data_IF_474731029803
#
_entry.id   IF_474731029803
#
_cell.length_a   1.000
_cell.length_b   1.000
_cell.length_c   1.000
_cell.angle_alpha   90.00
_cell.angle_beta   90.00
_cell.angle_gamma   90.00
#
_symmetry.space_group_name_H-M   'P 1'
#
loop_
_entity.id
_entity.type
_entity.pdbx_description
1 polymer ?
#
# COMPACT_ATOMS: atom_id res chain seq x y z
N UNK A 1 43.24 11.57 -63.80
CA UNK A 1 41.92 12.20 -64.50
C UNK A 1 41.43 13.20 -62.98
N UNK A 2 41.08 14.19 -63.72
CA UNK A 2 41.33 15.21 -62.61
C UNK A 2 39.94 16.09 -61.63
N UNK A 3 40.45 15.50 -60.70
CA UNK A 3 39.31 16.14 -59.35
C UNK A 3 39.13 17.51 -59.70
N UNK A 4 37.99 18.24 -59.93
CA UNK A 4 38.17 19.95 -59.48
C UNK A 4 38.23 20.19 -58.27
N UNK A 5 38.84 20.90 -57.36
CA UNK A 5 38.66 21.34 -56.13
C UNK A 5 38.22 22.53 -56.45
N UNK A 6 36.73 22.89 -56.88
CA UNK A 6 36.55 23.75 -56.17
C UNK A 6 36.28 24.51 -54.83
N UNK A 7 37.42 25.43 -54.62
CA UNK A 7 37.23 26.16 -53.33
C UNK A 7 36.51 27.10 -52.93
N UNK A 8 35.74 27.17 -52.00
CA UNK A 8 34.79 28.21 -51.43
C UNK A 8 35.05 29.79 -52.31
N UNK A 9 34.65 30.35 -53.38
CA UNK A 9 35.00 31.43 -53.30
C UNK A 9 35.11 32.80 -52.09
N UNK A 10 36.01 33.04 -51.57
CA UNK A 10 36.07 34.31 -50.73
C UNK A 10 34.68 35.30 -51.04
N UNK A 11 33.77 35.02 -49.98
CA UNK A 11 33.12 36.09 -50.10
C UNK A 11 33.07 38.39 -50.39
N UNK A 12 34.44 38.05 -50.47
CA UNK A 12 35.22 39.73 -50.70
C UNK A 12 35.21 40.20 -51.92
N UNK A 13 35.39 38.94 -52.97
CA UNK A 13 35.71 38.95 -54.55
C UNK A 13 34.59 38.61 -55.13
N UNK A 14 33.57 39.10 -54.96
CA UNK A 14 32.18 38.83 -55.65
C UNK A 14 31.77 40.47 -55.77
N UNK A 15 31.45 40.99 -57.46
CA UNK A 15 30.95 42.22 -57.45
C UNK A 15 29.72 42.11 -56.54
N UNK A 16 29.52 43.42 -55.94
CA UNK A 16 28.45 44.15 -55.24
C UNK A 16 26.87 43.63 -55.74
N UNK A 17 26.90 43.65 -56.42
CA UNK A 17 25.46 43.32 -57.45
C UNK A 17 25.53 41.80 -56.98
N UNK A 18 25.69 40.62 -57.28
CA UNK A 18 25.98 39.41 -57.37
C UNK A 18 25.75 39.14 -55.83
N UNK A 19 26.34 39.58 -54.93
CA UNK A 19 26.72 39.24 -53.71
C UNK A 19 25.31 39.98 -52.76
N UNK A 20 24.65 40.76 -53.59
CA UNK A 20 23.54 41.54 -53.35
C UNK A 20 22.11 40.77 -53.58
N UNK A 21 22.16 39.70 -54.77
CA UNK A 21 20.94 38.84 -55.46
C UNK A 21 20.95 37.47 -54.64
N UNK A 22 22.25 36.85 -54.48
CA UNK A 22 22.88 35.78 -53.58
C UNK A 22 22.09 36.33 -52.63
N UNK A 23 22.28 37.41 -51.49
CA UNK A 23 21.41 37.26 -50.66
C UNK A 23 20.37 37.31 -50.45
N UNK A 24 19.58 38.27 -51.64
CA UNK A 24 17.92 37.63 -51.77
C UNK A 24 17.62 36.98 -51.95
N UNK A 25 18.13 35.98 -53.00
CA UNK A 25 17.82 34.51 -53.41
C UNK A 25 17.93 33.60 -51.93
N UNK A 26 19.13 33.39 -51.47
CA UNK A 26 18.91 33.33 -49.57
C UNK A 26 17.93 33.40 -49.29
N UNK A 27 17.68 34.97 -48.36
CA UNK A 27 17.03 35.20 -48.04
C UNK A 27 15.49 34.41 -48.26
N UNK A 28 14.81 34.44 -50.01
CA UNK A 28 13.38 34.01 -50.08
C UNK A 28 13.67 32.45 -50.23
N UNK A 29 14.89 31.72 -50.08
CA UNK A 29 14.65 30.43 -49.55
C UNK A 29 14.78 29.89 -48.56
N UNK A 30 15.15 30.92 -47.58
CA UNK A 30 14.85 30.47 -46.13
C UNK A 30 13.88 31.09 -45.24
N UNK A 31 12.84 31.68 -46.23
CA UNK A 31 11.64 32.33 -45.84
C UNK A 31 10.53 31.30 -46.44
N UNK A 32 10.85 31.26 -47.74
CA UNK A 32 9.61 30.13 -47.87
C UNK A 32 9.47 28.49 -46.92
N UNK A 33 11.49 28.11 -46.44
CA UNK A 33 11.23 27.30 -45.90
C UNK A 33 10.52 27.45 -44.33
N UNK A 34 11.02 28.73 -44.28
CA UNK A 34 10.17 28.84 -42.46
C UNK A 34 8.68 28.80 -42.24
N UNK A 35 7.43 28.67 -43.21
CA UNK A 35 6.20 28.59 -43.10
C UNK A 35 5.86 27.02 -43.18
N UNK A 36 7.25 25.94 -44.02
CA UNK A 36 6.33 24.55 -43.36
C UNK A 36 7.51 24.48 -42.47
N UNK A 37 9.07 25.12 -41.47
CA UNK A 37 9.12 24.51 -40.55
C UNK A 37 8.35 24.93 -39.01
N UNK A 38 7.43 26.21 -39.25
CA UNK A 38 6.84 26.41 -38.49
C UNK A 38 6.20 25.48 -37.76
N UNK A 39 5.05 25.21 -39.49
CA UNK A 39 3.98 24.04 -39.39
C UNK A 39 4.42 22.66 -38.98
N UNK A 40 5.79 22.46 -39.06
CA UNK A 40 5.93 21.48 -38.49
C UNK A 40 6.44 21.14 -36.93
N UNK A 41 6.88 22.16 -36.32
CA UNK A 41 6.84 22.61 -35.20
C UNK A 41 5.57 22.18 -34.23
N UNK A 42 4.23 23.01 -35.43
CA UNK A 42 3.34 23.14 -34.72
C UNK A 42 2.83 21.62 -34.35
N UNK A 43 3.16 20.89 -35.61
CA UNK A 43 2.12 19.58 -35.25
C UNK A 43 3.04 18.63 -34.51
N UNK A 44 3.85 19.29 -34.36
CA UNK A 44 5.33 18.43 -33.56
C UNK A 44 4.38 18.58 -31.57
N UNK A 45 4.52 19.91 -32.00
CA UNK A 45 4.40 20.71 -30.61
C UNK A 45 2.59 20.19 -29.66
N UNK A 46 1.85 20.32 -31.22
CA UNK A 46 0.66 19.12 -30.58
C UNK A 46 0.20 18.21 -30.01
N UNK A 47 1.14 17.43 -30.93
CA UNK A 47 1.03 15.80 -30.47
C UNK A 47 2.00 15.48 -29.78
N UNK A 48 2.83 16.19 -29.06
CA UNK A 48 4.03 16.34 -27.85
C UNK A 48 2.50 16.58 -26.62
N UNK A 49 1.67 17.46 -27.07
CA UNK A 49 0.76 18.19 -26.31
C UNK A 49 -0.49 17.26 -25.99
N UNK A 50 -0.93 16.47 -27.09
CA UNK A 50 -2.16 15.48 -27.52
C UNK A 50 -1.27 14.30 -26.43
N UNK A 51 0.09 13.89 -26.39
CA UNK A 51 -0.07 12.88 -25.51
C UNK A 51 -0.08 13.15 -23.95
N UNK A 52 0.56 13.88 -23.64
CA UNK A 52 0.94 14.19 -22.60
C UNK A 52 -0.69 14.39 -21.80
N UNK A 53 -1.62 15.12 -22.78
CA UNK A 53 -3.48 15.03 -22.42
C UNK A 53 -3.80 14.00 -22.27
N UNK A 54 -3.01 12.89 -23.02
CA UNK A 54 -3.62 11.73 -22.91
C UNK A 54 -3.94 10.49 -21.79
N UNK A 55 -1.88 10.79 -21.78
CA UNK A 55 -1.57 10.18 -20.69
C UNK A 55 -2.04 10.72 -19.49
N UNK A 56 -2.41 11.80 -18.82
CA UNK A 56 -2.69 12.52 -17.74
C UNK A 56 -4.36 11.91 -17.89
N UNK A 57 -5.83 11.96 -18.48
CA UNK A 57 -6.95 11.36 -18.77
C UNK A 57 -6.53 9.78 -18.89
N UNK A 58 -5.67 9.09 -18.96
CA UNK A 58 -5.70 7.95 -18.86
C UNK A 58 -5.59 7.70 -17.32
N UNK A 59 -4.54 8.63 -16.89
CA UNK A 59 -4.09 8.26 -14.79
C UNK A 59 -5.22 8.92 -14.48
N UNK A 60 -6.06 9.85 -14.63
CA UNK A 60 -7.63 10.13 -14.48
C UNK A 60 -8.50 9.39 -14.07
N UNK A 61 -9.01 8.59 -15.24
CA UNK A 61 -9.88 7.26 -15.74
C UNK A 61 -9.02 6.32 -14.35
N UNK A 62 -8.16 6.11 -14.69
CA UNK A 62 -7.71 5.04 -13.77
C UNK A 62 -7.65 5.23 -12.39
N UNK A 63 -7.26 6.35 -11.65
CA UNK A 63 -7.49 7.13 -10.25
C UNK A 63 -9.08 7.16 -10.21
N UNK A 64 -10.34 7.04 -11.25
CA UNK A 64 -11.53 7.63 -10.76
C UNK A 64 -12.06 6.57 -10.51
N UNK A 65 -11.26 5.48 -11.60
CA UNK A 65 -11.91 3.92 -11.16
C UNK A 65 -11.84 3.66 -10.17
N UNK A 66 -10.78 3.64 -9.69
CA UNK A 66 -9.99 2.53 -8.43
C UNK A 66 -10.85 3.85 -7.25
N UNK A 67 -10.86 5.14 -7.16
CA UNK A 67 -11.92 5.40 -6.47
C UNK A 67 -13.47 4.96 -6.01
N UNK A 68 -14.04 5.00 -7.23
CA UNK A 68 -15.56 4.72 -7.44
C UNK A 68 -15.78 3.43 -7.00
N UNK A 69 -14.94 2.19 -7.42
CA UNK A 69 -14.85 0.91 -6.85
C UNK A 69 -14.35 0.91 -5.17
N UNK A 70 -13.55 1.41 -4.75
CA UNK A 70 -12.99 1.27 -3.26
C UNK A 70 -13.75 2.28 -2.30
N UNK A 71 -14.47 3.54 -2.94
CA UNK A 71 -14.98 4.63 -1.52
C UNK A 71 -15.91 3.48 -0.78
N UNK A 72 -17.18 2.80 -1.51
CA UNK A 72 -17.57 2.03 -0.88
C UNK A 72 -17.18 1.24 0.23
N UNK A 73 -16.14 0.92 0.27
CA UNK A 73 -15.51 -0.17 1.44
C UNK A 73 -15.39 0.75 2.66
N UNK A 74 -15.68 1.75 2.87
CA UNK A 74 -15.40 2.71 4.23
C UNK A 74 -16.68 2.98 4.30
N UNK A 75 -18.04 2.65 3.81
CA UNK A 75 -19.19 2.10 4.68
C UNK A 75 -19.98 0.79 4.84
N UNK A 76 -20.30 0.18 5.68
CA UNK A 76 -20.78 -1.33 5.88
C UNK A 76 -22.46 -1.16 6.29
N UNK A 77 -22.74 -2.06 6.24
CA UNK A 77 -24.30 -2.25 6.33
C UNK A 77 -24.32 -2.75 8.09
N UNK A 78 -24.91 -2.25 8.83
CA UNK A 78 -25.16 -2.87 10.52
C UNK A 78 -27.02 -2.89 10.49
N UNK A 79 -27.13 -3.54 11.22
CA UNK A 79 -28.24 -4.02 12.02
C UNK A 79 -27.65 -3.57 13.75
N UNK A 80 -28.98 -2.38 13.92
CA UNK A 80 -29.03 -1.91 15.52
C UNK A 80 -29.78 -2.31 16.41
N UNK A 81 -30.00 -3.49 17.29
CA UNK A 81 -31.26 -3.98 17.79
C UNK A 81 -30.96 -3.89 19.38
N UNK A 82 -32.12 -4.33 19.70
CA UNK A 82 -31.71 -4.33 21.69
C UNK A 82 -31.87 -5.85 21.97
N UNK A 83 -30.62 -6.23 22.32
CA UNK A 83 -30.57 -7.40 22.59
C UNK A 83 -31.20 -7.57 24.30
N UNK A 84 -31.98 -8.49 24.96
CA UNK A 84 -31.76 -8.84 25.88
C UNK A 84 -31.09 -10.29 26.40
N UNK A 85 -29.76 -10.00 27.16
CA UNK A 85 -29.40 -10.91 27.95
C UNK A 85 -30.07 -11.86 28.78
N UNK A 86 -30.90 -12.40 28.12
CA UNK A 86 -31.80 -13.43 28.72
C UNK A 86 -31.23 -14.75 29.51
N UNK A 87 -31.64 -14.76 30.72
CA UNK A 87 -30.73 -15.50 31.62
C UNK A 87 -31.13 -17.20 31.15
N UNK A 88 -32.24 -16.83 30.81
CA UNK A 88 -33.06 -18.59 30.24
C UNK A 88 -32.24 -19.21 29.36
N UNK A 89 -31.85 -18.49 28.61
CA UNK A 89 -30.97 -19.16 27.21
C UNK A 89 -29.73 -18.87 27.60
N UNK A 90 -29.05 -18.02 28.48
CA UNK A 90 -27.62 -18.18 28.61
C UNK A 90 -27.22 -19.46 29.82
N UNK A 91 -28.51 -19.05 30.78
CA UNK A 91 -28.29 -20.73 31.80
C UNK A 91 -26.91 -21.21 32.48
N UNK A 92 -25.95 -20.38 32.43
CA UNK A 92 -24.54 -20.55 32.58
C UNK A 92 -24.35 -19.90 34.26
N UNK A 93 -23.38 -20.55 34.75
CA UNK A 93 -23.78 -20.37 36.33
C UNK A 93 -22.21 -19.45 36.50
N UNK A 94 -22.55 -18.36 37.71
CA UNK A 94 -21.84 -17.17 37.87
C UNK A 94 -20.02 -17.46 37.30
N UNK A 95 -19.47 -16.57 36.92
CA UNK A 95 -17.95 -16.74 36.84
C UNK A 95 -17.33 -16.77 38.11
N UNK A 96 -16.32 -17.86 37.74
CA UNK A 96 -15.96 -18.62 39.10
C UNK A 96 -14.75 -17.15 39.51
N UNK A 97 -14.87 -16.98 40.91
CA UNK A 97 -14.25 -16.23 41.50
C UNK A 97 -13.46 -17.06 41.93
N UNK A 98 -11.64 -16.86 42.26
CA UNK A 98 -10.69 -18.00 42.89
C UNK A 98 -10.65 -17.66 44.70
N UNK A 99 -10.59 -18.85 45.08
CA UNK A 99 -11.27 -18.54 46.96
C UNK A 99 -10.34 -19.06 47.50
N UNK A 100 -10.27 -18.28 48.61
CA UNK A 100 -9.03 -18.72 49.52
C UNK A 100 -8.76 -19.93 49.80
N UNK A 101 -7.16 -20.04 49.62
CA UNK A 101 -6.45 -21.54 49.57
C UNK A 101 -6.73 -22.23 48.52
N UNK A 102 -7.74 -21.65 47.58
CA UNK A 102 -7.21 -22.79 46.20
C UNK A 102 -6.03 -22.25 45.14
N UNK A 103 -6.11 -23.82 44.97
CA UNK A 103 -4.75 -23.80 43.94
C UNK A 103 -4.90 -23.30 42.75
N UNK A 104 -3.87 -22.84 41.86
CA UNK A 104 -3.83 -21.46 40.82
C UNK A 104 -4.61 -23.15 39.82
N UNK A 105 -4.35 -23.92 39.84
CA UNK A 105 -4.59 -25.36 38.77
C UNK A 105 -6.50 -25.78 38.89
N UNK A 106 -6.69 -25.62 40.38
CA UNK A 106 -8.02 -25.78 40.39
C UNK A 106 -8.86 -24.50 39.99
N UNK A 107 -8.63 -23.33 39.89
CA UNK A 107 -9.47 -22.39 39.64
C UNK A 107 -9.25 -22.25 38.23
N UNK A 108 -8.17 -22.57 37.31
CA UNK A 108 -8.09 -22.64 35.75
C UNK A 108 -8.92 -23.65 35.32
N UNK A 109 -8.88 -24.73 36.12
CA UNK A 109 -10.04 -25.84 35.78
C UNK A 109 -11.13 -25.49 35.52
N UNK A 110 -11.52 -24.61 36.84
CA UNK A 110 -13.44 -23.81 36.68
C UNK A 110 -13.50 -22.59 36.06
N UNK A 111 -12.90 -22.01 35.50
CA UNK A 111 -12.64 -20.90 34.72
C UNK A 111 -12.93 -22.04 33.09
N UNK A 112 -12.02 -22.44 33.11
CA UNK A 112 -11.79 -23.21 31.19
C UNK A 112 -13.35 -24.11 31.17
N UNK A 113 -14.08 -24.56 32.54
CA UNK A 113 -15.46 -25.26 32.02
C UNK A 113 -16.18 -23.91 31.98
N UNK A 114 -16.79 -23.29 32.97
CA UNK A 114 -17.44 -22.37 32.91
C UNK A 114 -17.55 -21.61 31.27
N UNK A 115 -15.98 -21.15 30.66
CA UNK A 115 -15.74 -20.74 29.62
C UNK A 115 -16.05 -21.60 28.64
N UNK A 116 -16.07 -22.43 28.49
CA UNK A 116 -16.63 -24.25 27.41
C UNK A 116 -18.33 -23.92 27.79
N UNK A 117 -18.70 -23.61 28.68
CA UNK A 117 -20.35 -23.46 29.00
C UNK A 117 -21.00 -22.53 27.86
N UNK A 118 -20.31 -21.53 28.40
CA UNK A 118 -20.85 -20.18 27.60
C UNK A 118 -20.35 -20.28 26.01
N UNK A 119 -19.48 -21.10 25.57
CA UNK A 119 -19.42 -21.53 23.90
C UNK A 119 -20.35 -22.27 23.84
N UNK A 120 -21.21 -23.08 24.56
CA UNK A 120 -22.36 -23.81 24.49
C UNK A 120 -23.61 -23.63 24.23
N UNK A 121 -23.48 -21.69 24.68
CA UNK A 121 -24.97 -20.96 24.86
C UNK A 121 -25.43 -20.06 23.36
N UNK A 122 -26.54 -20.58 22.83
CA UNK A 122 -26.95 -19.95 21.47
C UNK A 122 -27.42 -18.75 21.69
N UNK A 123 -26.06 -18.03 21.11
CA UNK A 123 -25.86 -16.52 21.08
C UNK A 123 -26.52 -16.24 20.13
N UNK A 124 -26.95 -16.92 19.13
CA UNK A 124 -27.55 -16.13 17.69
C UNK A 124 -29.13 -16.19 18.36
N UNK A 125 -29.86 -17.17 18.96
CA UNK A 125 -31.23 -17.42 19.73
C UNK A 125 -31.44 -15.48 19.71
N UNK A 126 -30.44 -15.25 20.75
CA UNK A 126 -30.64 -13.74 21.44
C UNK A 126 -30.01 -12.37 20.35
N UNK A 127 -29.53 -12.41 19.11
CA UNK A 127 -29.16 -11.85 18.52
C UNK A 127 -30.91 -11.47 17.50
N UNK A 128 -31.38 -12.58 17.08
CA UNK A 128 -32.70 -12.81 16.25
C UNK A 128 -33.95 -12.17 17.33
N UNK A 129 -33.73 -13.06 18.53
CA UNK A 129 -34.91 -12.12 19.78
C UNK A 129 -34.97 -10.55 19.62
N UNK A 130 -33.77 -9.97 19.63
CA UNK A 130 -33.39 -8.38 19.50
C UNK A 130 -34.19 -7.89 17.95
N UNK A 131 -33.65 -8.63 16.78
CA UNK A 131 -34.14 -8.42 15.68
C UNK A 131 -35.70 -8.55 15.82
N UNK A 132 -36.38 -9.50 16.20
CA UNK A 132 -38.21 -9.66 16.39
C UNK A 132 -38.66 -9.14 17.07
N UNK A 133 -37.59 -8.60 18.39
CA UNK A 133 -38.00 -6.92 19.44
C UNK A 133 -38.64 -5.69 18.76
N UNK A 134 -37.71 -5.87 17.23
CA UNK A 134 -37.63 -4.38 16.41
C UNK A 134 -39.21 -4.45 15.74
N UNK A 135 -39.20 -5.64 14.83
CA UNK A 135 -40.31 -5.61 14.38
C UNK A 135 -40.65 -7.19 14.81
N UNK A 136 -42.20 -7.68 14.98
CA UNK A 136 -42.74 -8.53 15.74
C UNK A 136 -42.89 -9.32 13.85
N UNK A 137 -43.47 -8.95 13.14
CA UNK A 137 -43.70 -9.53 11.76
C UNK A 137 -43.11 -10.08 11.06
N UNK A 138 -41.75 -10.35 11.48
CA UNK A 138 -40.53 -11.11 11.79
C UNK A 138 -40.59 -12.39 11.67
N UNK A 139 -41.51 -12.73 13.23
CA UNK A 139 -40.94 -13.89 13.98
C UNK A 139 -41.92 -15.17 12.51
N UNK A 140 -42.16 -15.21 11.50
CA UNK A 140 -42.32 -16.12 10.66
C UNK A 140 -41.22 -16.38 9.64
N UNK A 141 -40.36 -15.72 9.97
CA UNK A 141 -39.19 -15.46 8.70
C UNK A 141 -37.79 -15.75 9.87
N UNK A 142 -37.97 -16.24 10.70
CA UNK A 142 -37.14 -16.24 12.21
C UNK A 142 -35.60 -17.12 11.20
N UNK A 143 -36.10 -18.33 10.91
CA UNK A 143 -34.88 -19.29 10.45
C UNK A 143 -34.13 -18.18 9.12
N UNK A 144 -34.48 -17.06 8.70
CA UNK A 144 -33.75 -16.57 7.08
C UNK A 144 -32.87 -15.23 8.37
N UNK A 145 -33.37 -14.66 9.41
CA UNK A 145 -32.56 -13.69 9.84
C UNK A 145 -31.10 -14.27 10.72
N UNK A 146 -30.74 -15.08 10.53
CA UNK A 146 -28.98 -15.33 11.14
C UNK A 146 -28.28 -15.28 9.78
N UNK A 147 -28.90 -15.28 8.69
CA UNK A 147 -28.38 -14.79 7.59
C UNK A 147 -27.80 -13.42 7.47
N UNK A 148 -29.02 -12.99 7.88
CA UNK A 148 -28.45 -10.80 7.74
C UNK A 148 -27.34 -10.78 8.58
N UNK A 149 -26.40 -10.84 9.57
CA UNK A 149 -25.34 -10.89 10.11
C UNK A 149 -24.42 -11.77 10.06
N UNK A 150 -23.11 -11.57 10.49
CA UNK A 150 -22.30 -12.20 10.56
C UNK A 150 -22.16 -12.99 11.57
N UNK A 151 -21.81 -14.06 11.51
CA UNK A 151 -21.72 -15.17 12.76
C UNK A 151 -20.72 -14.41 13.83
N UNK A 152 -19.55 -13.85 13.39
CA UNK A 152 -18.78 -13.82 14.38
C UNK A 152 -19.41 -12.56 15.61
N UNK A 153 -20.59 -11.94 14.70
CA UNK A 153 -21.07 -11.65 16.06
C UNK A 153 -22.28 -11.95 17.35
N UNK A 154 -22.42 -13.23 17.36
CA UNK A 154 -22.45 -14.15 18.22
C UNK A 154 -21.48 -14.39 19.27
N UNK A 155 -19.58 -14.70 18.31
CA UNK A 155 -19.08 -14.93 19.10
C UNK A 155 -18.98 -13.43 20.00
N UNK A 156 -18.89 -11.87 19.61
CA UNK A 156 -18.86 -10.93 20.00
C UNK A 156 -19.54 -10.84 21.54
N UNK A 157 -21.05 -11.02 20.80
CA UNK A 157 -21.93 -11.43 22.18
C UNK A 157 -21.18 -12.10 23.60
N UNK A 158 -20.77 -13.34 23.21
CA UNK A 158 -20.30 -14.10 24.55
C UNK A 158 -19.06 -13.37 24.79
N UNK A 159 -18.06 -12.65 24.07
CA UNK A 159 -17.04 -11.93 24.91
C UNK A 159 -17.49 -10.85 25.22
N UNK A 160 -18.52 -10.36 25.20
CA UNK A 160 -18.94 -9.08 25.83
C UNK A 160 -19.32 -9.71 27.28
N UNK A 161 -20.08 -11.01 27.49
CA UNK A 161 -20.15 -11.38 28.47
C UNK A 161 -19.16 -11.62 29.56
N UNK A 162 -18.02 -12.45 28.90
CA UNK A 162 -17.17 -13.18 29.26
C UNK A 162 -16.21 -12.32 30.22
N UNK A 163 -16.34 -10.83 29.58
CA UNK A 163 -15.37 -9.55 30.10
C UNK A 163 -16.36 -9.09 31.04
N UNK A 164 -17.94 -9.24 30.90
CA UNK A 164 -18.95 -8.62 32.01
C UNK A 164 -19.92 -9.15 32.12
N UNK A 165 -20.03 -9.97 32.68
CA UNK A 165 -21.09 -11.13 33.29
C UNK A 165 -22.29 -9.95 33.96
N UNK A 166 -22.25 -9.18 34.21
CA UNK A 166 -23.38 -8.19 35.01
C UNK A 166 -24.27 -7.91 33.77
N UNK A 167 -23.97 -7.88 32.45
CA UNK A 167 -24.37 -7.96 31.23
C UNK A 167 -25.68 -8.82 31.37
N UNK A 168 -25.68 -10.05 32.14
CA UNK A 168 -27.06 -11.25 31.58
C UNK A 168 -27.88 -10.55 32.90
N UNK A 169 -29.07 -10.50 32.07
CA UNK A 169 -30.47 -9.62 32.55
C UNK A 169 -30.44 -8.35 32.17
N UNK A 170 -30.03 -7.59 31.90
CA UNK A 170 -30.08 -6.54 31.20
C UNK A 170 -30.10 -6.60 29.57
N UNK A 171 -30.70 -5.41 28.98
CA UNK A 171 -30.99 -5.24 28.14
C UNK A 171 -30.30 -3.78 27.23
N UNK A 172 -29.50 -4.41 26.35
CA UNK A 172 -28.61 -3.33 25.45
C UNK A 172 -28.65 -2.87 23.96
N UNK A 173 -28.78 -1.88 23.37
CA UNK A 173 -28.71 -1.81 22.30
C UNK A 173 -27.39 -2.11 21.72
N UNK A 174 -27.36 -3.19 20.68
CA UNK A 174 -26.15 -3.90 20.42
C UNK A 174 -26.30 -3.72 18.40
N UNK A 175 -25.25 -2.70 17.87
CA UNK A 175 -24.47 -2.71 16.40
C UNK A 175 -24.38 -3.91 16.42
N UNK A 176 -25.01 -4.65 15.35
CA UNK A 176 -24.18 -5.93 14.62
C UNK A 176 -23.73 -5.69 13.33
N UNK A 177 -22.72 -6.24 12.83
CA UNK A 177 -22.28 -6.10 11.03
C UNK A 177 -23.24 -6.92 10.50
N UNK A 178 -23.73 -6.60 9.30
CA UNK A 178 -24.68 -7.66 8.67
C UNK A 178 -23.40 -8.66 7.59
N UNK A 179 -24.19 -9.18 7.35
CA UNK A 179 -23.18 -10.76 6.87
C UNK A 179 -22.74 -10.03 4.99
N UNK A 180 -21.50 -10.07 5.08
CA UNK A 180 -20.56 -9.64 3.82
C UNK A 180 -21.71 -9.45 2.31
N UNK A 181 -22.55 -10.91 1.99
CA UNK A 181 -23.31 -10.36 0.67
C UNK A 181 -24.25 -9.67 1.25
N UNK A 182 -25.04 -9.74 2.55
CA UNK A 182 -26.11 -9.33 2.37
C UNK A 182 -25.56 -7.20 2.39
N UNK A 183 -24.21 -7.05 3.00
CA UNK A 183 -23.63 -5.72 2.68
C UNK A 183 -23.74 -5.42 1.43
N UNK A 184 -22.74 -6.14 0.25
CA UNK A 184 -22.86 -6.12 -0.91
C UNK A 184 -24.39 -6.17 -2.16
N UNK A 185 -25.34 -6.89 -1.59
CA UNK A 185 -26.49 -6.70 -1.91
C UNK A 185 -26.84 -5.02 -2.08
N UNK A 186 -26.78 -4.89 -0.22
CA UNK A 186 -27.60 -3.47 0.21
C UNK A 186 -26.58 -2.16 -0.86
N UNK A 187 -25.58 -2.50 -0.69
CA UNK A 187 -24.85 -1.44 -1.30
C UNK A 187 -25.27 -1.03 -2.90
N UNK A 188 -25.26 -2.76 -3.73
CA UNK A 188 -26.12 -2.13 -5.35
C UNK A 188 -24.81 -2.94 -6.20
N UNK A 189 -23.69 -3.44 -5.71
CA UNK A 189 -22.31 -4.10 -5.90
C UNK A 189 -22.53 -5.41 -6.72
N UNK A 190 -23.81 -6.05 -6.78
CA UNK A 190 -24.78 -7.30 -7.05
C UNK A 190 -25.68 -7.12 -8.16
N UNK A 191 -25.18 -7.98 -9.36
CA UNK A 191 -26.50 -7.51 -10.56
C UNK A 191 -27.65 -8.26 -10.09
N UNK A 192 -28.65 -7.54 -9.76
CA UNK A 192 -29.84 -8.03 -9.63
C UNK A 192 -30.61 -8.52 -10.19
N UNK A 193 -30.38 -8.37 -11.57
CA UNK A 193 -31.00 -9.37 -12.85
C UNK A 193 -30.68 -10.79 -13.20
N UNK A 194 -29.44 -11.31 -12.43
CA UNK A 194 -29.40 -12.74 -12.26
C UNK A 194 -30.28 -13.29 -11.75
N UNK A 195 -30.19 -14.60 -12.67
CA UNK A 195 -31.29 -15.77 -11.84
C UNK A 195 -30.89 -15.88 -10.24
N UNK A 196 -31.83 -16.55 -9.48
CA UNK A 196 -31.98 -17.20 -8.35
C UNK A 196 -31.01 -17.59 -7.99
N UNK A 197 -30.17 -18.71 -8.72
CA UNK A 197 -29.28 -20.13 -9.08
C UNK A 197 -28.01 -19.29 -8.79
N UNK A 198 -27.68 -18.45 -9.56
CA UNK A 198 -26.45 -17.42 -9.68
C UNK A 198 -26.27 -16.32 -8.31
N UNK A 199 -27.21 -16.46 -7.66
CA UNK A 199 -26.90 -15.39 -6.77
C UNK A 199 -26.93 -15.80 -5.58
N UNK A 200 -26.05 -15.32 -4.77
CA UNK A 200 -24.90 -15.32 -3.12
C UNK A 200 -26.62 -15.80 -2.34
N UNK A 201 -27.24 -14.83 -2.38
CA UNK A 201 -28.07 -15.03 -1.57
C UNK A 201 -29.60 -15.59 -1.64
N UNK A 202 -29.87 -16.46 -0.76
CA UNK A 202 -31.36 -17.06 -1.19
C UNK A 202 -32.60 -15.72 -1.17
N UNK A 203 -33.60 -15.52 -2.30
CA UNK A 203 -34.32 -14.99 -2.15
C UNK A 203 -35.29 -14.05 -1.24
N UNK A 204 -35.58 -15.12 -0.07
CA UNK A 204 -36.01 -14.55 1.18
C UNK A 204 -35.15 -13.82 1.84
N UNK A 205 -33.95 -13.84 2.14
CA UNK A 205 -32.67 -12.92 2.86
C UNK A 205 -32.78 -11.62 2.05
N UNK A 206 -32.65 -11.73 0.65
CA UNK A 206 -32.84 -10.86 0.11
C UNK A 206 -34.05 -9.59 0.12
N UNK A 207 -35.31 -10.18 0.16
CA UNK A 207 -36.47 -9.86 0.49
C UNK A 207 -36.42 -8.97 1.51
N UNK A 208 -35.60 -9.89 2.51
CA UNK A 208 -35.51 -9.20 4.18
C UNK A 208 -34.56 -8.31 4.37
N UNK A 209 -33.32 -8.44 3.61
CA UNK A 209 -32.41 -7.45 3.63
C UNK A 209 -33.36 -5.78 3.30
N UNK A 210 -33.88 -5.79 2.24
CA UNK A 210 -35.01 -4.89 1.28
C UNK A 210 -35.62 -4.14 2.06
N UNK A 211 -36.29 -5.18 2.81
CA UNK A 211 -37.20 -4.90 4.02
C UNK A 211 -36.51 -3.73 4.94
N UNK A 212 -35.89 -4.63 5.82
CA UNK A 212 -35.08 -4.25 6.79
C UNK A 212 -34.51 -2.80 6.83
N UNK A 213 -34.06 -2.53 5.48
CA UNK A 213 -33.08 -1.38 5.40
C UNK A 213 -34.36 -0.13 4.81
N UNK A 214 -35.36 -0.63 4.37
CA UNK A 214 -36.71 0.57 4.51
C UNK A 214 -36.79 1.20 5.82
N UNK A 215 -37.03 -0.21 6.23
CA UNK A 215 -37.62 0.26 7.94
C UNK A 215 -36.42 0.87 8.91
N UNK A 216 -35.65 1.11 7.85
CA UNK A 216 -34.37 1.79 8.56
C UNK A 216 -33.77 1.11 9.75
N UNK A 217 -34.22 -0.31 9.86
CA UNK A 217 -33.31 -1.08 11.12
C UNK A 217 -31.96 -1.29 10.92
N UNK A 218 -31.90 -1.59 9.20
CA UNK A 218 -30.40 -1.76 8.71
C UNK A 218 -29.83 -0.79 8.24
N UNK A 219 -28.86 0.09 8.93
CA UNK A 219 -28.71 1.54 7.85
C UNK A 219 -26.53 1.19 7.51
N UNK A 220 -26.49 2.05 6.65
CA UNK A 220 -24.81 2.15 6.20
C UNK A 220 -23.97 2.89 7.46
N UNK A 221 -23.27 2.38 7.72
CA UNK A 221 -22.17 3.17 9.00
C UNK A 221 -20.76 3.37 8.19
N UNK A 222 -19.83 4.19 8.56
CA UNK A 222 -18.47 3.73 8.93
C UNK A 222 -18.07 2.98 9.23
N UNK A 223 -17.23 2.18 8.34
CA UNK A 223 -16.56 0.93 8.48
C UNK A 223 -14.99 1.19 9.18
N UNK A 224 -14.98 1.01 10.64
CA UNK A 224 -14.54 1.12 11.62
C UNK A 224 -12.95 0.09 11.30
N UNK A 225 -13.47 -1.27 11.07
CA UNK A 225 -13.16 -2.24 11.21
C UNK A 225 -11.84 -2.18 10.09
N UNK A 226 -12.11 -1.73 8.90
CA UNK A 226 -11.46 -1.22 7.67
C UNK A 226 -10.08 -0.82 8.13
N UNK A 227 -9.96 -0.30 9.03
CA UNK A 227 -8.56 0.73 9.50
C UNK A 227 -7.82 -0.42 10.68
N UNK A 228 -8.70 -0.96 11.52
CA UNK A 228 -8.07 -1.52 13.13
C UNK A 228 -8.52 -3.05 13.31
N UNK A 229 -9.06 -3.16 12.48
CA UNK A 229 -8.70 -4.91 12.35
C UNK A 229 -7.72 -5.46 11.41
N UNK A 230 -7.37 -6.89 11.73
CA UNK A 230 -7.04 -7.75 10.62
C UNK A 230 -7.59 -8.06 9.27
N UNK A 231 -6.96 -9.06 9.05
CA UNK A 231 -7.91 -9.35 7.13
C UNK A 231 -8.37 -11.02 8.43
N UNK A 232 -9.95 -11.11 7.56
CA UNK A 232 -10.45 -12.41 8.12
C UNK A 232 -10.89 -12.88 6.52
N UNK A 233 -10.66 -14.33 6.53
CA UNK A 233 -11.60 -15.44 5.75
C UNK A 233 -12.83 -15.82 6.50
N UNK A 234 -12.53 -16.29 7.59
CA UNK A 234 -14.17 -16.78 7.80
C UNK A 234 -15.08 -15.98 8.70
N UNK A 235 -14.53 -14.39 7.77
CA UNK A 235 -15.70 -13.54 8.69
C UNK A 235 -15.26 -12.30 8.09
N UNK A 236 -15.73 -12.36 6.24
CA UNK A 236 -15.27 -10.76 5.70
C UNK A 236 -15.45 -9.87 5.96
N UNK A 237 -17.05 -9.86 6.73
CA UNK A 237 -17.61 -8.43 7.04
C UNK A 237 -16.65 -7.87 7.98
N UNK A 238 -16.12 -8.45 9.24
CA UNK A 238 -15.41 -8.03 10.06
C UNK A 238 -13.89 -7.55 9.35
N UNK A 239 -13.68 -8.41 8.43
CA UNK A 239 -12.01 -7.72 7.65
C UNK A 239 -11.27 -6.28 7.57
N UNK A 240 -10.24 -6.29 8.11
CA UNK A 240 -9.85 -5.21 7.61
C UNK A 240 -8.04 -4.95 7.04
N UNK A 241 -7.57 -3.77 6.91
CA UNK A 241 -6.00 -3.61 6.17
C UNK A 241 -5.30 -3.19 7.39
N UNK A 242 -5.52 -3.52 8.81
CA UNK A 242 -4.55 -2.80 9.72
C UNK A 242 -3.41 -4.09 9.75
N UNK A 243 -3.44 -5.58 10.05
CA UNK A 243 -2.41 -5.94 9.44
C UNK A 243 -1.31 -5.80 8.38
N UNK A 244 -1.92 -5.75 7.12
CA UNK A 244 -1.23 -5.39 5.71
C UNK A 244 -0.31 -3.90 6.19
N UNK A 245 -1.30 -2.86 6.26
CA UNK A 245 -0.72 -1.36 6.68
C UNK A 245 0.65 -1.58 7.84
N UNK A 246 0.01 -2.02 8.98
CA UNK A 246 1.36 -2.25 10.30
C UNK A 246 2.19 -3.26 9.52
N UNK A 247 2.47 -4.06 8.80
CA UNK A 247 3.38 -4.99 8.03
C UNK A 247 3.79 -4.19 7.12
N UNK A 248 3.69 -3.32 6.19
CA UNK A 248 3.99 -2.60 5.21
C UNK A 248 4.77 -1.76 5.69
N UNK A 249 4.36 -0.90 6.80
CA UNK A 249 5.21 0.43 7.57
C UNK A 249 6.69 0.00 8.30
N UNK A 250 6.38 -1.40 8.93
CA UNK A 250 7.46 -2.13 9.34
C UNK A 250 8.73 -2.14 8.52
N UNK A 251 7.75 -2.92 6.97
CA UNK A 251 9.31 -3.32 5.85
C UNK A 251 9.60 -1.86 5.49
N UNK A 252 8.54 -0.89 5.38
CA UNK A 252 9.37 0.70 4.82
C UNK A 252 10.04 1.19 5.48
N UNK A 253 9.91 1.26 7.07
CA UNK A 253 10.88 1.47 8.10
C UNK A 253 12.20 1.15 8.18
N UNK A 254 12.29 -0.73 8.28
CA UNK A 254 13.60 -1.28 7.60
C UNK A 254 14.22 -0.65 6.26
N UNK A 255 13.54 -0.38 5.18
CA UNK A 255 14.40 0.22 3.84
C UNK A 255 14.70 1.10 4.04
N UNK A 256 13.96 2.28 4.82
CA UNK A 256 14.58 3.57 5.13
C UNK A 256 15.68 3.52 6.10
N UNK A 257 15.72 3.30 7.28
CA UNK A 257 17.09 2.86 7.82
C UNK A 257 18.22 2.36 7.15
N UNK A 258 17.98 1.09 6.75
CA UNK A 258 19.19 0.62 6.01
C UNK A 258 19.71 1.25 4.68
N UNK A 259 18.78 1.34 3.71
CA UNK A 259 19.11 1.61 2.32
C UNK A 259 19.63 2.80 2.00
N UNK A 260 18.80 4.13 2.80
CA UNK A 260 19.13 5.69 2.48
C UNK A 260 20.54 5.77 3.21
N UNK A 261 20.49 5.56 4.87
CA UNK A 261 21.54 5.99 5.19
C UNK A 261 23.48 5.16 4.74
N UNK A 262 23.16 3.93 4.17
CA UNK A 262 23.79 3.50 4.12
C UNK A 262 24.59 2.94 2.41
N UNK A 263 23.51 3.73 1.68
CA UNK A 263 23.20 4.30 0.24
C UNK A 263 24.27 5.66 0.07
N UNK A 264 23.39 6.92 0.53
CA UNK A 264 24.27 7.85 0.86
C UNK A 264 25.77 7.59 1.25
N UNK A 265 25.95 6.73 2.56
CA UNK A 265 27.00 7.22 2.90
C UNK A 265 28.38 5.99 1.44
N UNK A 266 27.90 5.15 1.20
CA UNK A 266 28.70 5.06 0.20
C UNK A 266 28.65 5.48 -1.16
N UNK A 267 27.87 6.43 -1.64
CA UNK A 267 27.82 7.35 -2.45
C UNK A 267 29.19 8.35 -2.26
N UNK A 268 28.57 9.05 -0.97
CA UNK A 268 29.64 10.44 -0.64
C UNK A 268 31.32 9.78 -0.70
N UNK A 269 31.34 8.40 0.10
CA UNK A 269 32.81 7.78 0.13
C UNK A 269 33.46 7.89 -1.86
N UNK A 270 32.32 6.92 -2.64
CA UNK A 270 32.54 7.04 -3.45
C UNK A 270 32.89 8.28 -4.93
N UNK A 271 32.30 8.79 -4.22
CA UNK A 271 32.66 10.31 -5.39
C UNK A 271 33.57 11.19 -4.64
N UNK A 272 33.38 11.26 -3.27
CA UNK A 272 34.12 12.18 -3.15
C UNK A 272 35.81 11.80 -2.25
N UNK A 273 35.44 10.38 -1.50
CA UNK A 273 37.02 10.27 -1.30
C UNK A 273 37.52 8.66 -1.63
N UNK A 274 36.93 8.01 -2.51
CA UNK A 274 37.47 6.46 -3.25
C UNK A 274 38.60 7.41 -4.04
N UNK A 275 39.52 6.77 -4.09
CA UNK A 275 41.04 6.74 -5.17
C UNK A 275 40.22 6.19 -6.79
N UNK A 276 40.72 6.87 -7.61
CA UNK A 276 40.33 6.39 -9.09
C UNK A 276 41.55 5.51 -9.35
N UNK A 277 41.36 4.19 -9.07
CA UNK A 277 41.48 3.13 -9.17
C UNK A 277 41.07 2.51 -10.19
N UNK A 278 41.08 1.12 -10.36
CA UNK A 278 40.76 -0.33 -11.55
C UNK A 278 39.54 -0.31 -10.23
N UNK A 279 39.90 -0.67 -9.04
CA UNK A 279 38.88 -1.54 -7.94
C UNK A 279 37.71 -0.21 -7.87
N UNK A 280 37.92 0.49 -7.83
CA UNK A 280 37.02 1.96 -7.75
C UNK A 280 36.10 1.74 -9.06
N UNK A 281 36.53 1.53 -10.32
CA UNK A 281 35.79 1.32 -11.64
C UNK A 281 34.80 0.15 -11.26
N UNK A 282 35.58 -0.98 -10.64
CA UNK A 282 35.14 -2.33 -10.41
C UNK A 282 33.58 -2.12 -10.09
N UNK A 283 33.71 -1.51 -8.76
CA UNK A 283 32.93 -1.54 -7.65
C UNK A 283 31.66 -0.53 -8.43
N UNK A 284 31.76 0.71 -8.99
CA UNK A 284 30.67 1.28 -9.66
C UNK A 284 30.44 0.63 -10.67
N UNK A 285 30.72 -0.44 -11.89
CA UNK A 285 30.53 -1.25 -12.78
C UNK A 285 29.31 -2.28 -12.38
N UNK A 286 29.53 -2.75 -10.86
CA UNK A 286 28.73 -3.42 -10.10
C UNK A 286 27.75 -3.11 -9.56
N UNK A 287 27.73 -1.73 -8.92
CA UNK A 287 26.51 -1.27 -8.66
C UNK A 287 25.57 -0.72 -9.91
N UNK A 288 26.29 -0.39 -11.41
CA UNK A 288 24.88 0.13 -12.61
C UNK A 288 24.70 -1.26 -12.57
N UNK A 289 25.11 -2.70 -12.67
CA UNK A 289 24.79 -3.93 -12.74
C UNK A 289 24.00 -4.48 -12.01
N UNK A 290 23.92 -4.04 -10.61
CA UNK A 290 22.94 -4.65 -10.02
C UNK A 290 21.74 -4.09 -10.03
N UNK A 291 21.71 -2.46 -9.82
CA UNK A 291 20.85 -2.08 -10.40
C UNK A 291 19.28 -2.10 -11.96
N UNK A 292 20.18 -3.16 -12.53
CA UNK A 292 19.64 -3.60 -13.87
C UNK A 292 19.35 -5.07 -13.64
N UNK A 293 19.24 -5.68 -12.36
CA UNK A 293 19.21 -7.12 -12.01
C UNK A 293 17.33 -7.00 -11.38
N UNK A 294 16.78 -8.09 -12.55
CA UNK A 294 15.17 -8.17 -12.36
C UNK A 294 15.12 -8.11 -10.65
N UNK A 295 13.90 -7.93 -10.05
CA UNK A 295 13.66 -7.84 -8.39
C UNK A 295 13.36 -9.14 -7.70
N UNK A 296 12.72 -9.74 -8.79
CA UNK A 296 12.69 -11.33 -8.88
C UNK A 296 13.92 -12.41 -8.07
N UNK A 297 15.25 -11.83 -8.69
CA UNK A 297 16.50 -12.38 -8.58
C UNK A 297 16.82 -12.23 -6.82
N UNK A 298 16.48 -10.87 -6.36
CA UNK A 298 16.32 -10.62 -5.38
C UNK A 298 16.00 -11.45 -4.25
N UNK A 299 14.71 -11.26 -4.14
CA UNK A 299 13.88 -12.30 -3.37
C UNK A 299 14.54 -13.72 -3.45
N UNK A 300 14.80 -14.41 -4.72
CA UNK A 300 15.40 -15.73 -4.53
C UNK A 300 16.70 -15.24 -3.67
N UNK A 301 17.61 -14.30 -3.86
CA UNK A 301 18.58 -13.96 -3.21
C UNK A 301 18.25 -14.26 -1.47
N UNK A 302 17.43 -13.42 -1.08
CA UNK A 302 16.99 -13.26 -0.08
C UNK A 302 16.70 -14.18 0.77
N UNK A 303 16.01 -15.43 0.14
CA UNK A 303 15.28 -16.51 0.88
C UNK A 303 16.73 -16.92 1.17
N UNK A 304 17.81 -17.46 -0.28
CA UNK A 304 18.39 -18.48 0.25
C UNK A 304 19.94 -17.78 1.43
N UNK A 305 19.75 -16.16 1.92
CA UNK A 305 20.81 -15.44 2.60
C UNK A 305 20.03 -15.56 4.07
N UNK A 306 18.93 -15.02 3.67
CA UNK A 306 18.14 -14.60 5.16
C UNK A 306 17.30 -15.34 5.84
N UNK A 307 16.70 -16.65 4.95
CA UNK A 307 15.76 -17.47 5.71
C UNK A 307 16.92 -18.94 5.76
N UNK A 308 17.73 -19.12 4.70
CA UNK A 308 18.18 -20.10 4.38
C UNK A 308 19.39 -20.35 5.30
N UNK A 309 20.23 -19.56 5.18
CA UNK A 309 21.86 -18.89 6.15
C UNK A 309 21.39 -18.61 7.12
N UNK A 310 21.07 -17.51 7.17
CA UNK A 310 20.74 -16.69 9.11
C UNK A 310 19.52 -17.12 9.15
N UNK A 311 18.77 -18.15 9.03
CA UNK A 311 17.42 -18.80 9.42
C UNK A 311 16.58 -17.74 10.28
N UNK A 312 16.46 -16.86 9.51
CA UNK A 312 15.40 -15.78 9.96
C UNK A 312 14.23 -16.46 9.52
N UNK A 313 13.19 -16.10 10.05
CA UNK A 313 12.02 -16.57 10.13
C UNK A 313 11.16 -16.28 8.47
N UNK A 314 10.27 -17.69 8.11
CA UNK A 314 9.46 -17.19 6.54
C UNK A 314 8.95 -15.95 7.22
N UNK A 315 8.65 -15.59 5.92
CA UNK A 315 7.53 -13.98 5.50
C UNK A 315 7.35 -13.58 6.53
N UNK A 316 8.92 -13.19 7.29
CA UNK A 316 8.85 -11.89 8.47
C UNK A 316 9.29 -10.50 8.02
N UNK A 317 8.44 -9.57 8.32
CA UNK A 317 8.69 -8.29 7.73
C UNK A 317 10.34 -8.07 7.46
N UNK A 318 11.09 -8.60 8.76
CA UNK A 318 12.31 -8.27 8.36
C UNK A 318 13.23 -8.45 7.37
N UNK A 319 12.48 -9.88 7.21
CA UNK A 319 12.94 -10.49 5.82
C UNK A 319 13.03 -9.96 4.72
N UNK A 320 11.48 -9.45 4.33
CA UNK A 320 10.73 -8.26 3.53
C UNK A 320 11.58 -7.34 3.24
N UNK A 321 11.47 -6.39 4.50
CA UNK A 321 12.56 -4.98 4.43
C UNK A 321 14.03 -5.27 4.19
N UNK A 322 14.81 -6.55 4.49
CA UNK A 322 16.00 -6.42 4.14
C UNK A 322 16.01 -6.66 2.62
N UNK A 323 15.30 -7.70 1.98
CA UNK A 323 15.23 -7.80 0.88
C UNK A 323 15.12 -6.37 -0.17
N UNK A 324 13.96 -5.73 0.15
CA UNK A 324 13.50 -4.49 -0.49
C UNK A 324 14.78 -3.36 -0.43
N UNK A 325 15.50 -3.55 0.85
CA UNK A 325 16.71 -2.77 0.91
C UNK A 325 18.02 -2.74 0.03
N UNK A 326 18.08 -4.39 -0.43
CA UNK A 326 19.11 -4.61 -1.53
C UNK A 326 18.95 -4.38 -2.91
N UNK A 327 17.28 -4.30 -2.98
CA UNK A 327 17.33 -3.81 -4.37
C UNK A 327 17.61 -2.12 -4.12
N UNK A 328 16.87 -1.45 -3.57
CA UNK A 328 16.91 -0.34 -3.14
C UNK A 328 18.26 1.09 -3.40
N UNK A 329 19.08 -0.04 -2.55
CA UNK A 329 20.89 0.86 -2.46
C UNK A 329 21.18 1.08 -3.44
N UNK A 330 20.96 0.45 -4.87
CA UNK A 330 21.68 0.74 -6.08
C UNK A 330 21.61 2.02 -6.72
N UNK A 331 20.16 2.05 -6.44
CA UNK A 331 19.19 3.19 -6.86
C UNK A 331 19.41 4.51 -5.82
N UNK A 332 19.39 4.34 -4.90
CA UNK A 332 20.08 5.61 -4.02
C UNK A 332 21.92 5.97 -3.96
N UNK A 333 22.60 4.95 -4.73
CA UNK A 333 23.83 5.13 -4.12
C UNK A 333 23.80 5.67 -5.79
N UNK A 334 23.23 5.38 -7.05
CA UNK A 334 23.31 6.14 -8.30
C UNK A 334 22.87 7.84 -8.11
N UNK A 335 22.09 7.69 -7.43
CA UNK A 335 20.49 9.09 -7.67
C UNK A 335 21.85 9.88 -6.80
N UNK A 336 22.15 9.67 -5.33
CA UNK A 336 23.12 10.47 -4.55
C UNK A 336 24.21 10.57 -5.22
N UNK A 337 24.88 10.08 -5.63
CA UNK A 337 26.31 10.53 -6.73
C UNK A 337 26.07 11.68 -7.52
N UNK A 338 24.67 11.39 -8.44
CA UNK A 338 24.42 11.99 -9.70
C UNK A 338 23.98 13.69 -8.99
N UNK A 339 23.67 13.38 -7.39
CA UNK A 339 23.14 14.89 -7.26
C UNK A 339 24.41 15.34 -6.49
N UNK A 340 25.09 14.65 -6.02
CA UNK A 340 26.43 15.14 -5.69
C UNK A 340 27.49 15.76 -6.74
N UNK A 341 27.75 14.90 -7.94
CA UNK A 341 28.42 15.84 -8.94
C UNK A 341 27.64 16.68 -10.06
N UNK A 342 26.19 16.88 -9.52
CA UNK A 342 25.76 18.40 -9.96
C UNK A 342 26.12 19.31 -9.52
N UNK A 343 26.70 19.16 -8.25
CA UNK A 343 27.43 20.57 -7.49
C UNK A 343 28.64 20.94 -7.76
N UNK A 344 28.60 22.43 -8.68
CA UNK A 344 29.88 23.04 -8.90
C UNK A 344 31.01 22.82 -8.33
N UNK A 345 32.08 22.56 -8.90
CA UNK A 345 33.32 22.09 -8.31
C UNK A 345 34.12 23.44 -7.44
N UNK A 346 33.62 24.56 -8.60
CA UNK A 346 33.88 26.10 -7.88
C UNK A 346 33.76 26.22 -6.45
N UNK A 347 32.64 25.71 -5.99
CA UNK A 347 32.32 25.66 -4.19
C UNK A 347 32.81 24.76 -3.67
N UNK A 348 33.92 23.72 -4.10
CA UNK A 348 34.68 22.71 -3.18
C UNK A 348 35.85 23.63 -3.48
N UNK A 349 36.19 24.17 -4.56
CA UNK A 349 37.77 25.01 -4.70
C UNK A 349 37.82 26.36 -4.05
N UNK A 350 36.48 26.93 -4.05
CA UNK A 350 36.51 28.21 -2.89
C UNK A 350 36.81 27.56 -1.30
N UNK A 351 36.04 26.54 -0.97
CA UNK A 351 35.92 26.21 0.50
C UNK A 351 37.45 25.71 0.36
N UNK A 352 38.64 24.90 -0.11
CA UNK A 352 39.67 24.36 -0.11
C UNK A 352 40.80 25.77 0.12
N UNK A 353 40.37 26.41 -0.92
CA UNK A 353 40.90 27.86 -0.69
C UNK A 353 40.82 28.76 0.54
N UNK A 354 39.91 28.37 1.22
CA UNK A 354 40.13 29.59 2.06
C UNK A 354 40.29 28.37 3.39
N UNK A 355 40.86 27.38 3.46
CA UNK A 355 41.52 26.62 3.98
C UNK A 355 40.72 25.48 4.90
N UNK A 356 39.49 25.18 4.49
CA UNK A 356 38.84 24.31 4.83
C UNK A 356 39.31 22.72 4.43
N UNK A 357 39.18 21.83 5.74
CA UNK A 357 39.61 20.21 5.65
C UNK A 357 38.51 19.63 4.36
N UNK A 358 38.73 18.63 3.64
CA UNK A 358 38.19 18.10 2.58
C UNK A 358 36.74 17.67 3.48
N UNK A 359 37.10 17.10 4.74
CA UNK A 359 35.72 16.52 5.15
C UNK A 359 34.69 17.89 5.69
N UNK A 360 35.21 19.17 5.97
CA UNK A 360 34.45 20.10 5.72
C UNK A 360 33.92 20.49 5.29
N UNK A 361 34.77 20.66 3.75
CA UNK A 361 33.69 21.12 2.42
C UNK A 361 32.94 19.96 2.29
N UNK A 362 33.19 18.97 2.19
CA UNK A 362 31.72 17.79 1.77
C UNK A 362 30.36 18.14 2.35
N UNK A 363 30.58 18.11 4.23
CA UNK A 363 29.02 17.93 4.91
C UNK A 363 29.12 19.28 5.22
N UNK A 364 29.50 20.32 5.24
CA UNK A 364 29.04 21.69 5.24
C UNK A 364 29.00 22.55 3.64
N UNK A 365 29.31 22.14 3.05
CA UNK A 365 29.24 22.83 1.83
C UNK A 365 28.38 22.19 0.75
N UNK A 366 29.06 21.27 0.07
CA UNK A 366 28.65 19.97 -1.10
C UNK A 366 27.53 19.40 -0.77
N UNK A 367 27.54 18.67 0.43
CA UNK A 367 26.10 17.89 0.96
C UNK A 367 24.81 18.28 1.48
N UNK A 368 24.86 19.72 1.67
CA UNK A 368 23.86 20.82 1.73
C UNK A 368 23.15 21.16 0.50
N UNK A 369 23.87 21.63 -0.40
CA UNK A 369 23.70 21.59 -1.67
C UNK A 369 23.22 20.37 -2.58
N UNK A 370 22.97 19.22 -2.18
CA UNK A 370 23.04 18.07 -3.29
C UNK A 370 21.98 17.63 -2.12
N UNK A 371 21.53 18.21 -1.23
CA UNK A 371 20.37 17.02 -0.25
C UNK A 371 19.06 16.77 -0.83
N UNK A 372 19.00 18.07 -1.83
CA UNK A 372 17.50 18.25 -1.84
C UNK A 372 17.64 16.71 -3.43
N UNK A 373 18.51 16.88 -4.15
CA UNK A 373 18.44 15.92 -4.73
C UNK A 373 18.66 14.35 -4.53
N UNK A 374 19.32 14.29 -3.00
CA UNK A 374 19.39 13.05 -2.71
C UNK A 374 18.22 12.76 -2.12
N UNK A 375 17.51 13.66 -1.20
CA UNK A 375 16.19 12.88 -0.85
C UNK A 375 15.44 12.87 -2.00
N UNK A 376 15.46 13.56 -3.21
CA UNK A 376 14.42 13.20 -4.72
C UNK A 376 14.84 11.35 -4.62
N UNK A 377 16.16 10.92 -4.69
CA UNK A 377 16.36 9.60 -5.29
C UNK A 377 16.14 8.77 -4.25
N UNK A 378 15.86 8.97 -2.84
CA UNK A 378 15.65 8.63 -1.48
C UNK A 378 13.94 7.97 -1.78
N UNK A 379 13.04 9.03 -2.14
CA UNK A 379 11.92 8.92 -2.08
C UNK A 379 11.59 7.54 -3.15
N UNK A 380 12.09 8.14 -4.63
CA UNK A 380 11.96 7.54 -5.85
C UNK A 380 12.14 5.98 -5.54
N UNK A 381 13.62 5.76 -4.86
CA UNK A 381 13.64 4.30 -4.17
C UNK A 381 12.57 3.47 -3.01
N UNK A 382 12.30 4.67 -2.26
CA UNK A 382 11.00 3.97 -1.61
C UNK A 382 10.41 3.55 -2.29
N UNK A 383 9.51 4.90 -3.09
CA UNK A 383 8.51 4.40 -3.59
C UNK A 383 8.58 3.28 -4.37
N UNK A 384 9.73 2.98 -5.24
CA UNK A 384 9.72 1.70 -5.73
C UNK A 384 9.51 0.07 -5.23
N UNK A 385 10.25 0.31 -4.28
CA UNK A 385 10.39 -0.51 -3.04
C UNK A 385 8.79 -0.85 -2.44
N UNK A 386 8.10 -0.01 -2.60
CA UNK A 386 6.56 0.00 -2.08
C UNK A 386 5.44 -0.62 -2.75
N UNK A 387 5.75 -0.50 -4.20
CA UNK A 387 5.55 -1.17 -5.29
C UNK A 387 5.94 -2.40 -5.52
N UNK A 388 6.89 -2.83 -5.31
CA UNK A 388 7.39 -4.47 -5.89
C UNK A 388 6.58 -5.40 -4.40
N UNK A 389 5.84 -6.53 -5.66
CA UNK A 389 5.70 -7.52 -4.77
C UNK A 389 6.15 -8.96 -5.46
N UNK A 390 6.95 -8.78 -6.41
CA UNK A 390 7.18 -10.18 -7.11
C UNK A 390 8.54 -11.00 -6.02
N UNK A 391 9.81 -10.09 -5.32
CA UNK A 391 10.39 -10.77 -4.33
C UNK A 391 10.28 -10.94 -2.88
N UNK A 392 8.75 -10.21 -2.63
CA UNK A 392 8.08 -10.81 -1.37
C UNK A 392 7.03 -12.15 -1.72
N UNK A 393 6.70 -12.65 -2.63
CA UNK A 393 5.98 -14.06 -3.10
C UNK A 393 7.62 -14.57 -2.76
N UNK A 394 8.47 -14.45 -3.01
CA UNK A 394 9.35 -15.57 -2.74
C UNK A 394 10.12 -15.98 -2.00
N UNK A 395 9.80 -15.42 -0.74
CA UNK A 395 9.91 -15.05 0.97
C UNK A 395 8.93 -15.73 1.36
N UNK A 396 7.37 -16.24 0.72
CA UNK A 396 6.93 -16.52 1.25
C UNK A 396 5.75 -15.07 1.68
N UNK A 397 5.77 -14.51 1.53
CA UNK A 397 5.10 -13.45 1.86
C UNK A 397 3.60 -13.48 1.28
N UNK A 398 2.32 -13.51 1.84
CA UNK A 398 0.97 -13.38 1.05
C UNK A 398 0.09 -12.05 1.30
N UNK A 399 -0.38 -12.11 0.78
CA UNK A 399 -1.50 -10.72 0.71
C UNK A 399 -2.56 -10.88 2.12
N UNK A 400 -2.72 -11.98 2.47
CA UNK A 400 -3.61 -12.55 3.70
C UNK A 400 -2.81 -12.04 5.23
N UNK A 401 -3.04 -11.34 6.10
CA UNK A 401 -2.49 -10.92 7.31
C UNK A 401 -3.75 -11.18 8.22
N UNK A 402 -3.56 -12.31 8.64
CA UNK A 402 -4.72 -12.87 9.80
C UNK A 402 -4.42 -11.94 11.15
N UNK A 403 -2.90 -11.44 11.38
CA UNK A 403 -3.19 -11.15 12.78
C UNK A 403 -2.48 -9.67 12.54
N UNK A 404 -2.54 -8.51 13.01
CA UNK A 404 -1.55 -7.09 13.43
C UNK A 404 -0.37 -7.35 13.85
N UNK A 405 0.61 -7.35 13.21
CA UNK A 405 2.13 -7.51 13.45
C UNK A 405 2.24 -6.66 14.92
N UNK A 406 2.79 -6.86 15.80
CA UNK A 406 3.73 -5.71 16.66
C UNK A 406 5.27 -5.81 16.41
N UNK A 407 5.67 -7.23 16.06
CA UNK A 407 7.22 -6.63 15.97
C UNK A 407 7.55 -6.66 14.53
N UNK A 408 8.73 -6.80 14.08
CA UNK A 408 8.67 -6.85 12.32
C UNK A 408 9.56 -8.10 12.29
N UNK A 409 9.45 -8.85 13.28
CA UNK A 409 9.88 -10.78 13.27
C UNK A 409 8.76 -11.33 13.04
N UNK A 410 7.33 -10.50 13.40
CA UNK A 410 6.24 -11.26 13.22
C UNK A 410 5.78 -11.64 11.96
N UNK A 411 5.53 -13.20 11.76
CA UNK A 411 5.32 -13.90 10.43
C UNK A 411 4.09 -13.12 9.93
N UNK A 412 3.89 -13.05 8.64
CA UNK A 412 2.73 -12.80 8.08
C UNK A 412 2.11 -13.85 7.51
N UNK A 413 1.14 -14.08 8.59
CA UNK A 413 0.53 -15.40 8.20
C UNK A 413 -0.99 -15.55 8.55
#
# INVERSE_FOLDING_TARGET
MSSSNTSPLDPNLLDPQVAAEQREQRKRKIQSSLAKRHRKEKTFRFAGISAVVIALAFVALLFGSILAKGLPAFWQSSITVPVYFDPAIINVGAKPKQTAGETPAHFEERMVAWQTEMGMVDWDALIVNGIVAKNKALESQRDYLSSLYTSSEAYRLRDMVLKNPALIGSKEEIKFLADANVDVWLAGNIDRSLPDDQQQLEPEVRQLADQLKAEGIIKSTFNTNLFFSPDSRSSPATSGLAGAFMGSLFMMMIVIVISIPIGVASAIYLEEFAPKNMMTDIIEVNINNLAAVPSIVFGLLGAAIFIGWMQLPLSARLVGGLVLSLMTLPTVIITTRASLKAVPPSIRQAALGLGASKVQTIFHHVLPLALPGIMTGAIIGVAHALGETAPLLLIGMSAFVASVPTTPLDQAT
#
